data_IF_338517457209
#
_entry.id   IF_338517457209
#
_cell.length_a   1.000
_cell.length_b   1.000
_cell.length_c   1.000
_cell.angle_alpha   90.00
_cell.angle_beta   90.00
_cell.angle_gamma   90.00
#
_symmetry.space_group_name_H-M   'P 1'
#
loop_
_entity.id
_entity.type
_entity.pdbx_description
1 polymer ?
#
# COMPACT_ATOMS: atom_id res chain seq x y z
N UNK A 1 4.41 9.13 27.25
CA UNK A 1 4.54 10.83 28.19
C UNK A 1 4.79 11.70 28.28
N UNK A 2 4.27 12.87 29.56
CA UNK A 2 4.01 13.86 28.59
C UNK A 2 5.31 14.19 29.96
N UNK A 3 6.61 15.14 28.76
CA UNK A 3 7.87 15.30 29.45
C UNK A 3 7.39 15.90 31.38
N UNK A 4 6.58 17.07 30.61
CA UNK A 4 6.19 18.12 31.87
C UNK A 4 5.10 17.86 33.37
N UNK A 5 4.40 16.89 32.78
CA UNK A 5 3.36 16.26 33.68
C UNK A 5 3.34 14.78 34.17
N UNK A 6 4.59 14.23 33.32
CA UNK A 6 4.20 12.69 33.56
C UNK A 6 3.59 11.92 33.34
N UNK A 7 2.52 12.23 32.85
CA UNK A 7 0.86 11.74 32.70
C UNK A 7 1.74 10.68 31.48
N UNK A 8 0.88 9.08 31.45
CA UNK A 8 1.03 8.79 30.17
C UNK A 8 -0.37 9.05 29.23
N UNK A 9 0.26 9.18 27.79
CA UNK A 9 -0.39 9.01 26.69
C UNK A 9 -0.87 7.75 26.00
N UNK A 10 -1.84 7.33 26.40
CA UNK A 10 -2.19 5.94 24.99
C UNK A 10 -1.41 6.66 23.83
N UNK A 11 -0.28 6.00 23.26
CA UNK A 11 -0.50 5.70 21.40
C UNK A 11 -1.78 5.07 21.03
N UNK A 12 -1.75 5.15 19.75
CA UNK A 12 -2.65 5.07 18.60
C UNK A 12 -3.13 3.59 18.76
N UNK A 13 -1.78 2.55 18.59
CA UNK A 13 -2.17 1.02 18.48
C UNK A 13 -2.54 0.38 19.85
N UNK A 14 -2.30 0.96 21.05
CA UNK A 14 -2.71 0.68 22.14
C UNK A 14 -4.43 0.87 22.43
N UNK A 15 -4.72 2.48 21.71
CA UNK A 15 -6.15 2.46 21.74
C UNK A 15 -7.32 1.75 20.67
N UNK A 16 -6.56 1.46 19.95
CA UNK A 16 -7.59 0.59 18.53
C UNK A 16 -7.26 -0.50 18.93
N UNK A 17 -6.41 -1.22 19.49
CA UNK A 17 -6.35 -3.09 20.31
C UNK A 17 -7.44 -3.09 21.24
N UNK A 18 -7.30 -2.40 22.37
CA UNK A 18 -8.08 -1.94 23.33
C UNK A 18 -9.43 -2.11 22.93
N UNK A 19 -10.17 -0.61 21.81
CA UNK A 19 -11.34 -0.59 21.22
C UNK A 19 -11.72 -2.48 20.30
N UNK A 20 -10.59 -2.60 19.69
CA UNK A 20 -11.24 -3.92 18.95
C UNK A 20 -11.20 -5.29 20.02
N UNK A 21 -10.97 -5.09 21.49
CA UNK A 21 -11.07 -6.40 22.25
C UNK A 21 -12.43 -6.18 23.10
N UNK A 22 -12.99 -4.50 22.86
CA UNK A 22 -14.34 -4.67 23.69
C UNK A 22 -15.58 -5.36 22.55
N UNK A 23 -16.11 -5.99 23.14
CA UNK A 23 -17.19 -6.97 22.20
C UNK A 23 -18.28 -5.83 22.35
N UNK A 24 -18.31 -4.89 22.73
CA UNK A 24 -19.28 -3.92 22.98
C UNK A 24 -19.27 -2.76 21.79
N UNK A 25 -18.49 -2.40 21.02
CA UNK A 25 -17.92 -1.79 20.24
C UNK A 25 -18.74 -1.68 18.66
N UNK A 26 -17.94 -0.46 17.85
CA UNK A 26 -19.01 -0.78 16.29
C UNK A 26 -18.26 -1.79 16.20
N UNK A 27 -17.50 -2.46 16.33
CA UNK A 27 -16.79 -3.70 15.42
C UNK A 27 -17.66 -5.44 16.21
N UNK A 28 -19.01 -5.21 16.47
CA UNK A 28 -19.44 -6.21 17.09
C UNK A 28 -19.87 -7.42 16.14
N UNK A 29 -18.74 -7.56 15.43
CA UNK A 29 -19.08 -9.08 14.33
C UNK A 29 -18.25 -9.68 14.82
N UNK A 30 -18.47 -10.70 15.51
CA UNK A 30 -17.60 -12.18 15.94
C UNK A 30 -17.03 -12.79 15.07
N UNK A 31 -17.53 -12.53 13.52
CA UNK A 31 -17.14 -13.51 12.63
C UNK A 31 -16.43 -12.86 11.82
N UNK A 32 -15.70 -11.64 11.71
CA UNK A 32 -14.68 -10.72 10.76
C UNK A 32 -13.86 -10.94 10.99
N UNK A 33 -12.61 -11.08 10.38
CA UNK A 33 -11.20 -10.72 10.76
C UNK A 33 -11.23 -9.20 11.01
N UNK A 34 -10.36 -8.88 12.11
CA UNK A 34 -10.12 -7.32 12.38
C UNK A 34 -8.70 -7.04 11.98
N UNK A 35 -8.69 -6.12 11.06
CA UNK A 35 -7.21 -6.04 10.33
C UNK A 35 -6.80 -4.58 11.25
N UNK A 36 -5.10 -4.52 11.55
CA UNK A 36 -4.55 -3.47 12.04
C UNK A 36 -3.19 -3.35 10.49
N UNK A 37 -3.47 -1.87 10.13
CA UNK A 37 -2.20 -2.09 8.97
C UNK A 37 -1.79 -0.36 9.38
N UNK A 38 -0.10 -1.03 9.57
CA UNK A 38 0.25 0.46 9.76
C UNK A 38 1.57 0.24 8.23
N UNK A 39 0.99 1.40 7.66
CA UNK A 39 1.60 1.81 6.75
C UNK A 39 2.64 2.95 7.16
N UNK A 40 4.03 2.59 7.26
CA UNK A 40 4.93 3.31 6.84
C UNK A 40 6.71 2.37 7.57
N UNK A 41 7.15 2.92 7.07
CA UNK A 41 8.68 2.55 7.72
C UNK A 41 8.92 1.83 9.03
N UNK A 42 9.18 0.90 9.18
CA UNK A 42 9.57 0.26 10.81
C UNK A 42 11.02 0.93 11.37
N UNK A 43 10.72 1.57 12.62
CA UNK A 43 11.92 2.21 13.32
C UNK A 43 12.11 1.35 14.76
N UNK A 44 13.35 0.86 14.97
CA UNK A 44 13.60 0.50 16.03
C UNK A 44 13.22 1.05 17.23
N UNK A 45 12.98 1.77 17.72
CA UNK A 45 12.52 2.36 18.87
C UNK A 45 11.15 2.39 19.15
N UNK A 46 10.27 2.21 18.28
CA UNK A 46 8.67 1.24 18.20
C UNK A 46 8.37 0.06 17.80
N UNK A 47 9.39 -0.14 17.19
CA UNK A 47 9.13 -1.68 17.02
C UNK A 47 9.36 -2.72 17.53
N UNK A 48 10.75 -3.01 18.46
CA UNK A 48 10.73 -3.29 19.43
C UNK A 48 9.96 -3.74 20.25
N UNK A 49 9.33 -2.44 20.86
CA UNK A 49 8.04 -2.46 21.72
C UNK A 49 7.20 -3.56 21.57
N UNK A 50 7.13 -3.71 20.14
CA UNK A 50 5.84 -4.09 19.52
C UNK A 50 6.78 -5.83 19.65
N UNK A 51 7.67 -6.31 19.71
CA UNK A 51 8.55 -7.79 19.71
C UNK A 51 7.13 -8.52 20.54
N UNK A 52 6.57 -8.42 21.35
CA UNK A 52 6.03 -9.45 22.56
C UNK A 52 4.33 -9.40 21.97
N UNK A 53 3.95 -8.50 21.41
CA UNK A 53 2.55 -8.94 20.44
C UNK A 53 3.27 -9.48 18.79
N UNK A 54 3.80 -9.86 18.22
CA UNK A 54 4.61 -10.69 17.62
C UNK A 54 4.25 -11.81 17.94
N UNK A 55 5.16 -11.86 18.62
CA UNK A 55 5.84 -13.20 19.43
C UNK A 55 4.40 -13.92 19.42
N UNK A 56 4.60 -15.42 20.04
CA UNK A 56 3.68 -16.67 20.37
C UNK A 56 2.78 -16.04 21.40
N UNK A 57 3.10 -15.32 22.22
CA UNK A 57 2.52 -14.51 23.49
C UNK A 57 1.38 -13.57 22.71
N UNK A 58 1.01 -13.10 21.74
CA UNK A 58 0.21 -12.12 21.10
C UNK A 58 -0.33 -11.25 22.40
N UNK A 59 0.56 -10.50 22.64
CA UNK A 59 0.61 -9.50 23.99
C UNK A 59 1.18 -7.86 23.72
N UNK A 60 0.26 -6.87 23.91
CA UNK A 60 1.10 -6.09 23.37
C UNK A 60 1.71 -5.32 24.86
N UNK A 61 2.41 -5.35 25.33
CA UNK A 61 2.54 -4.68 27.00
C UNK A 61 3.40 -3.50 27.06
N UNK A 62 2.21 -3.00 27.41
CA UNK A 62 2.70 -1.19 27.68
C UNK A 62 3.79 -0.77 28.51
N UNK A 63 4.18 0.16 28.74
CA UNK A 63 4.98 0.90 30.21
C UNK A 63 4.36 0.92 31.11
N UNK A 64 3.08 0.97 31.06
CA UNK A 64 2.25 0.92 32.42
C UNK A 64 2.10 -0.39 32.61
N UNK A 65 2.64 -1.34 32.08
CA UNK A 65 2.59 -2.98 32.59
C UNK A 65 0.94 -3.65 32.19
N UNK A 66 0.47 -2.82 32.03
CA UNK A 66 -0.96 -3.20 30.77
C UNK A 66 -0.58 -4.27 29.69
N UNK A 67 -1.61 -5.08 29.68
CA UNK A 67 -1.37 -5.93 28.66
C UNK A 67 -2.47 -6.48 27.73
N UNK A 68 -2.24 -6.24 26.55
CA UNK A 68 -3.54 -5.98 25.71
C UNK A 68 -3.74 -7.03 24.62
N UNK A 69 -4.49 -7.95 24.71
CA UNK A 69 -3.91 -9.20 24.17
C UNK A 69 -4.41 -9.27 22.58
N UNK A 70 -3.44 -9.25 21.63
CA UNK A 70 -4.16 -9.39 19.89
C UNK A 70 -4.83 -11.00 20.22
N UNK A 71 -6.40 -10.87 19.93
CA UNK A 71 -7.31 -11.61 19.82
C UNK A 71 -6.85 -12.83 18.72
N UNK A 72 -7.27 -13.99 18.26
CA UNK A 72 -7.29 -14.53 17.09
C UNK A 72 -8.04 -13.65 15.85
N UNK A 73 -9.16 -13.27 16.31
CA UNK A 73 -9.77 -12.46 15.21
C UNK A 73 -8.73 -11.39 14.55
N UNK A 74 -8.03 -11.03 15.29
CA UNK A 74 -6.94 -9.52 14.90
C UNK A 74 -5.64 -9.78 14.11
N UNK A 75 -5.40 -9.21 13.15
CA UNK A 75 -4.22 -9.29 12.32
C UNK A 75 -3.41 -8.04 12.28
N UNK A 76 -2.09 -8.20 12.56
CA UNK A 76 -1.52 -7.24 12.70
C UNK A 76 -0.81 -6.99 11.02
N UNK A 77 -0.79 -6.13 10.37
CA UNK A 77 -0.22 -5.68 8.79
C UNK A 77 0.87 -4.20 8.85
N UNK A 78 2.06 -4.81 8.63
CA UNK A 78 2.68 -3.63 8.65
C UNK A 78 3.59 -3.61 6.94
N UNK A 79 2.97 -2.78 6.33
CA UNK A 79 3.83 -2.15 5.06
C UNK A 79 4.70 -1.58 5.46
N UNK A 80 5.91 -1.76 4.45
CA UNK A 80 7.24 -1.19 4.58
C UNK A 80 7.97 -1.09 3.20
N UNK A 81 8.86 -0.27 2.89
CA UNK A 81 9.61 -0.15 2.08
C UNK A 81 11.12 -0.96 2.05
N UNK A 82 11.32 -1.29 3.33
CA UNK A 82 12.46 -2.12 3.44
C UNK A 82 12.77 -2.44 4.93
N UNK A 83 13.29 -3.83 4.92
CA UNK A 83 13.69 -3.86 6.49
C UNK A 83 14.86 -3.35 6.91
N UNK A 84 15.47 -2.71 6.71
CA UNK A 84 17.02 -2.34 7.18
C UNK A 84 16.85 -2.06 8.17
N UNK A 85 16.49 -1.32 9.06
CA UNK A 85 15.73 -0.74 10.21
C UNK A 85 15.11 -1.84 11.04
N UNK A 86 15.07 -3.27 10.54
CA UNK A 86 14.91 -4.48 11.31
C UNK A 86 15.67 -5.16 11.95
N UNK A 87 15.68 -5.11 13.09
CA UNK A 87 16.10 -6.17 13.53
C UNK A 87 16.45 -7.61 13.44
N UNK A 88 17.11 -8.68 13.44
CA UNK A 88 17.12 -10.12 13.22
C UNK A 88 16.07 -10.74 13.91
N UNK A 89 15.90 -10.52 15.41
CA UNK A 89 14.60 -10.71 16.46
C UNK A 89 13.27 -9.90 15.16
N UNK A 90 13.39 -8.88 15.05
CA UNK A 90 11.61 -8.53 14.40
C UNK A 90 11.44 -9.05 13.16
N UNK A 91 12.76 -9.50 12.36
CA UNK A 91 12.26 -10.36 10.90
C UNK A 91 11.80 -11.71 11.46
N UNK A 92 12.41 -12.25 12.38
CA UNK A 92 11.93 -13.50 12.51
C UNK A 92 10.66 -14.15 13.44
N UNK A 93 9.78 -12.93 13.67
CA UNK A 93 8.68 -13.21 14.04
C UNK A 93 7.98 -12.59 13.74
N UNK A 94 7.97 -11.99 12.32
CA UNK A 94 6.96 -11.75 11.23
C UNK A 94 7.10 -12.42 10.04
N UNK A 95 6.06 -12.50 9.20
CA UNK A 95 6.00 -13.38 7.81
C UNK A 95 6.17 -12.25 7.41
N UNK A 96 7.24 -12.35 6.50
CA UNK A 96 7.35 -11.71 5.19
C UNK A 96 7.09 -12.02 3.88
N UNK A 97 6.38 -10.90 3.43
CA UNK A 97 5.94 -11.18 1.96
C UNK A 97 6.49 -9.80 1.22
N UNK A 98 7.08 -10.39 0.47
CA UNK A 98 8.00 -9.43 -0.85
C UNK A 98 7.18 -9.52 -1.84
N UNK A 99 6.65 -8.28 -2.38
CA UNK A 99 5.85 -7.66 -3.51
C UNK A 99 6.84 -7.26 -4.56
N UNK A 100 7.11 -7.76 -5.28
CA UNK A 100 7.66 -7.21 -6.48
C UNK A 100 6.86 -6.48 -7.91
N UNK A 101 7.27 -5.51 -8.53
CA UNK A 101 6.85 -4.67 -9.38
C UNK A 101 6.07 -5.60 -10.12
N UNK A 102 7.01 -6.66 -10.66
CA UNK A 102 6.59 -7.90 -11.55
C UNK A 102 5.73 -8.84 -11.00
N UNK A 103 5.31 -9.05 -9.87
CA UNK A 103 4.04 -9.50 -9.33
C UNK A 103 2.86 -8.75 -9.51
N UNK A 104 2.78 -7.65 -9.28
CA UNK A 104 1.63 -6.76 -9.87
C UNK A 104 1.45 -6.70 -11.21
N UNK A 105 2.78 -6.41 -12.33
CA UNK A 105 2.73 -5.96 -13.23
C UNK A 105 2.26 -4.41 -13.50
N UNK A 106 1.64 -4.15 -14.90
CA UNK A 106 1.34 -2.97 -15.17
C UNK A 106 -0.10 -2.51 -15.65
N UNK A 107 -0.64 -3.75 -15.55
CA UNK A 107 -2.13 -3.30 -15.99
C UNK A 107 -2.63 -2.91 -15.05
N UNK A 108 -2.74 -2.79 -13.84
CA UNK A 108 -3.48 -2.02 -12.65
C UNK A 108 -3.28 -0.55 -12.46
N UNK A 109 -2.00 -0.30 -12.84
CA UNK A 109 -1.62 0.89 -13.27
C UNK A 109 -1.87 1.60 -14.02
N UNK A 110 -2.22 0.88 -15.42
CA UNK A 110 -2.71 1.95 -16.71
C UNK A 110 -4.43 1.73 -16.14
N UNK A 111 -5.23 0.67 -15.58
CA UNK A 111 -6.32 0.43 -14.83
C UNK A 111 -6.99 2.16 -13.99
N UNK A 112 -5.69 1.65 -12.61
CA UNK A 112 -5.95 3.26 -12.14
C UNK A 112 -5.90 4.37 -12.85
N UNK A 113 -4.88 4.26 -13.61
CA UNK A 113 -4.48 5.89 -14.87
C UNK A 113 -5.55 6.09 -15.31
N UNK A 114 -6.48 5.33 -16.06
CA UNK A 114 -7.79 5.87 -16.86
C UNK A 114 -9.36 6.00 -16.23
N UNK A 115 -9.20 5.57 -15.12
CA UNK A 115 -9.78 5.66 -13.70
C UNK A 115 -10.32 7.27 -13.64
N UNK A 116 -9.08 8.09 -13.89
CA UNK A 116 -8.67 9.80 -13.59
C UNK A 116 -9.72 10.26 -14.72
N UNK A 117 -9.86 9.90 -15.83
CA UNK A 117 -10.45 9.96 -17.10
C UNK A 117 -11.59 9.93 -16.27
N UNK A 118 -12.33 8.70 -16.27
CA UNK A 118 -13.69 8.29 -16.21
C UNK A 118 -14.40 9.10 -15.24
N UNK A 119 -13.47 9.16 -14.16
CA UNK A 119 -13.99 10.19 -13.25
C UNK A 119 -14.28 11.64 -13.92
N UNK A 120 -13.69 12.12 -14.53
CA UNK A 120 -14.37 13.46 -15.11
C UNK A 120 -15.30 13.47 -16.41
N UNK A 121 -15.36 12.24 -16.39
CA UNK A 121 -16.90 12.33 -17.67
C UNK A 121 -16.30 11.97 -18.86
N UNK A 122 -15.22 12.01 -18.72
CA UNK A 122 -14.91 11.80 -20.85
C UNK A 122 -14.77 10.59 -21.00
N UNK A 123 -15.97 9.47 -21.35
CA UNK A 123 -16.41 8.36 -21.89
C UNK A 123 -15.32 8.47 -22.73
N UNK A 124 -15.21 9.03 -23.89
CA UNK A 124 -14.60 8.63 -25.18
C UNK A 124 -13.41 8.56 -25.02
N UNK A 125 -12.65 9.27 -23.90
CA UNK A 125 -11.11 9.13 -23.73
C UNK A 125 -10.46 7.83 -23.44
N UNK A 126 -11.77 7.58 -22.52
CA UNK A 126 -11.74 6.14 -21.72
C UNK A 126 -12.07 4.78 -22.63
N UNK A 127 -12.72 5.06 -23.66
CA UNK A 127 -13.24 3.69 -24.80
C UNK A 127 -11.89 4.14 -25.60
N UNK A 128 -11.44 5.02 -26.32
CA UNK A 128 -10.09 5.61 -27.27
C UNK A 128 -9.04 4.71 -26.73
N UNK A 129 -8.58 4.68 -24.83
CA UNK A 129 -7.36 4.15 -24.30
C UNK A 129 -7.79 2.71 -24.62
N UNK A 130 -8.57 2.35 -24.19
CA UNK A 130 -9.07 0.74 -23.79
C UNK A 130 -8.88 0.28 -25.02
N UNK A 131 -9.20 0.56 -26.55
CA UNK A 131 -9.33 0.11 -27.71
C UNK A 131 -7.79 0.36 -27.92
N UNK A 132 -7.20 1.38 -28.11
CA UNK A 132 -5.68 1.62 -28.33
C UNK A 132 -4.66 0.75 -27.37
N UNK A 133 -5.08 0.19 -26.00
CA UNK A 133 -4.41 -0.17 -25.32
C UNK A 133 -4.67 -2.08 -25.35
N UNK A 134 -5.90 -2.36 -25.95
CA UNK A 134 -6.04 -3.89 -26.00
C UNK A 134 -5.76 -4.28 -27.54
N UNK A 135 -5.28 -2.94 -28.62
CA UNK A 135 -4.82 -3.66 -29.85
C UNK A 135 -3.11 -3.08 -30.15
N UNK A 136 -2.32 -2.67 -28.79
CA UNK A 136 -1.39 -1.84 -29.23
C UNK A 136 -0.38 -2.50 -27.88
N UNK A 137 -0.84 -2.88 -26.63
CA UNK A 137 -0.11 -3.23 -25.64
C UNK A 137 -0.68 -4.69 -25.41
N UNK A 138 -0.02 -5.60 -26.19
CA UNK A 138 -0.62 -7.05 -26.11
C UNK A 138 0.48 -7.98 -25.14
N UNK A 139 0.30 -9.06 -24.03
CA UNK A 139 1.52 -9.19 -23.50
C UNK A 139 2.84 -9.75 -24.16
N UNK A 140 2.12 -10.05 -25.27
CA UNK A 140 3.37 -10.36 -26.29
C UNK A 140 4.54 -9.48 -26.34
N UNK A 141 4.18 -8.15 -26.51
CA UNK A 141 4.71 -6.94 -26.68
C UNK A 141 5.66 -6.68 -25.64
N UNK A 142 5.11 -6.54 -24.48
CA UNK A 142 5.58 -6.46 -23.29
C UNK A 142 6.48 -7.74 -23.06
N UNK A 143 6.15 -8.44 -23.10
CA UNK A 143 7.41 -9.78 -23.19
C UNK A 143 8.65 -9.28 -24.40
N UNK A 144 8.39 -8.90 -25.35
CA UNK A 144 9.58 -8.69 -26.56
C UNK A 144 9.97 -7.13 -26.04
N UNK A 145 9.39 -6.58 -25.14
CA UNK A 145 10.45 -5.71 -24.30
C UNK A 145 11.29 -5.97 -23.36
N UNK A 146 10.49 -6.80 -22.79
CA UNK A 146 11.66 -7.59 -21.43
C UNK A 146 12.57 -8.15 -21.80
N UNK A 147 12.48 -8.84 -23.19
CA UNK A 147 13.53 -9.61 -23.43
C UNK A 147 14.60 -8.87 -24.61
N UNK A 148 14.41 -7.58 -24.68
CA UNK A 148 15.37 -6.23 -24.63
C UNK A 148 16.93 -5.58 -24.03
N UNK A 149 17.77 -6.08 -24.92
CA UNK A 149 19.00 -5.82 -23.97
C UNK A 149 18.91 -4.08 -23.83
N UNK A 150 19.12 -3.37 -22.55
CA UNK A 150 18.62 -2.52 -21.83
C UNK A 150 20.39 -2.16 -21.39
N UNK A 151 20.51 -0.87 -21.52
CA UNK A 151 21.36 0.07 -21.54
C UNK A 151 21.20 0.24 -20.03
N UNK A 152 19.91 0.41 -19.43
CA UNK A 152 19.72 0.89 -17.87
C UNK A 152 18.83 -0.05 -17.25
N UNK A 153 18.69 -0.72 -15.76
CA UNK A 153 17.73 -1.34 -15.71
C UNK A 153 16.20 -1.01 -15.75
N UNK A 154 15.21 -0.89 -16.57
CA UNK A 154 14.25 -0.12 -16.09
C UNK A 154 13.17 -1.45 -16.51
N UNK A 155 12.34 -1.06 -15.28
CA UNK A 155 10.80 -2.12 -14.99
C UNK A 155 10.24 -1.47 -16.22
N UNK A 156 8.66 -2.75 -16.42
CA UNK A 156 7.71 -2.13 -17.14
C UNK A 156 7.33 -1.02 -16.63
N UNK A 157 6.90 -0.85 -15.49
CA UNK A 157 5.86 0.01 -14.76
C UNK A 157 6.63 1.41 -15.34
N UNK A 158 7.81 1.55 -14.99
CA UNK A 158 8.69 2.86 -15.48
C UNK A 158 7.70 3.12 -16.93
N UNK A 159 8.68 2.28 -17.44
CA UNK A 159 7.80 2.11 -19.07
C UNK A 159 6.56 2.42 -18.99
N UNK A 160 5.39 2.51 -18.89
CA UNK A 160 3.94 2.35 -18.86
C UNK A 160 3.86 3.95 -17.73
N UNK A 161 4.67 4.37 -16.88
CA UNK A 161 4.13 5.81 -16.41
C UNK A 161 4.93 6.64 -17.29
N UNK A 162 5.91 6.25 -18.39
CA UNK A 162 6.29 7.47 -18.93
C UNK A 162 5.54 7.54 -20.05
N UNK A 163 5.21 6.49 -20.82
CA UNK A 163 4.09 6.42 -21.76
C UNK A 163 2.90 6.96 -21.01
N UNK A 164 2.04 7.08 -19.74
CA UNK A 164 1.21 7.95 -19.42
C UNK A 164 1.53 9.06 -19.47
N UNK A 165 2.34 9.23 -18.55
CA UNK A 165 2.55 11.21 -18.68
C UNK A 165 2.85 11.38 -20.00
N UNK A 166 3.09 10.69 -21.30
CA UNK A 166 3.07 12.18 -22.15
C UNK A 166 2.21 11.16 -23.39
N UNK A 167 1.06 10.47 -22.87
CA UNK A 167 -0.18 10.54 -23.15
C UNK A 167 -1.34 11.96 -22.76
N UNK A 168 -1.00 12.01 -20.65
CA UNK A 168 -1.64 13.35 -20.55
C UNK A 168 -0.82 14.35 -20.90
N UNK A 169 0.16 14.97 -21.22
CA UNK A 169 0.54 15.81 -21.60
C UNK A 169 -0.37 16.25 -23.02
N UNK A 170 -0.31 15.61 -23.72
CA UNK A 170 -0.39 15.92 -24.96
C UNK A 170 -1.97 16.01 -25.04
N UNK A 171 -2.70 15.45 -24.03
CA UNK A 171 -3.92 15.40 -23.79
C UNK A 171 -4.45 17.06 -23.63
N UNK A 172 -3.44 17.23 -22.37
CA UNK A 172 -3.77 18.79 -21.50
C UNK A 172 -3.87 19.69 -22.71
N UNK A 173 -2.84 19.68 -23.74
CA UNK A 173 -2.44 20.20 -25.14
C UNK A 173 -3.39 20.75 -25.74
N UNK A 174 -4.08 19.51 -26.50
CA UNK A 174 -5.28 18.99 -26.86
C UNK A 174 -6.41 19.97 -26.17
N UNK A 175 -6.69 19.72 -25.17
CA UNK A 175 -7.88 20.37 -24.56
C UNK A 175 -7.54 22.21 -24.19
N UNK A 176 -6.38 22.42 -23.88
CA UNK A 176 -5.85 23.74 -23.59
C UNK A 176 -5.96 24.20 -25.35
N UNK A 177 -6.08 23.91 -26.34
CA UNK A 177 -6.16 24.44 -27.52
C UNK A 177 -7.72 24.52 -27.90
N UNK A 178 -8.61 25.11 -27.58
CA UNK A 178 -9.69 25.45 -28.17
C UNK A 178 -10.41 25.79 -29.72
N UNK A 179 -9.51 25.27 -30.39
CA UNK A 179 -9.25 24.95 -31.76
C UNK A 179 -9.82 23.79 -32.17
N UNK A 180 -10.48 22.82 -30.82
CA UNK A 180 -11.07 21.45 -31.50
C UNK A 180 -12.64 21.39 -30.83
N UNK A 181 -13.39 22.65 -30.50
CA UNK A 181 -14.11 22.63 -30.07
C UNK A 181 -15.74 23.06 -30.98
N UNK A 182 -15.07 23.41 -32.10
CA UNK A 182 -16.14 23.67 -33.09
C UNK A 182 -16.59 22.45 -34.30
#
# INVERSE_FOLDING_TARGET
MNPKTKEWKDGVLSVIMRDMNKNNGPYKLSQFYKWIILDGDIDPEWIESCNTVMDDNKVLTLVSQERIPLTPEMRLILEISHLRNATPATVSRGGVLFINDSDIGWKPFVESWMLKYKKKGDEYAVNSFTLAMSQYMSDSFVDDIRGKEKIAPICEMAHMKSLTCIIDALINELYSNKAYHD
#
